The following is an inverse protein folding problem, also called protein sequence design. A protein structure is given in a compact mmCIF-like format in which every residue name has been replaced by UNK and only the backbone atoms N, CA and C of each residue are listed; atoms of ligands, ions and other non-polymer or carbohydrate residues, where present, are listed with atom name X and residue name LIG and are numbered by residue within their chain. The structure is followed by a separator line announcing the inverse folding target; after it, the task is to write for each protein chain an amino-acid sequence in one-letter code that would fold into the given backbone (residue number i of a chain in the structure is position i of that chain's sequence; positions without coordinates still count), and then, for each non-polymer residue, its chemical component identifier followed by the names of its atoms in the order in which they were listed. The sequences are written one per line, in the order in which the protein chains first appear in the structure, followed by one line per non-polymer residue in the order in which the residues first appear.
data_IF_492560608832
#
_entry.id   IF_492560608832
#
_cell.length_a   1.000
_cell.length_b   1.000
_cell.length_c   1.000
_cell.angle_alpha   90.00
_cell.angle_beta   90.00
_cell.angle_gamma   90.00
#
_symmetry.space_group_name_H-M   'P 1'
#
loop_
_entity.id
_entity.type
_entity.pdbx_description
1 polymer ?
#
# COMPACT_ATOMS: atom_id res chain seq x y z
N UNK A 1 14.93 -15.28 -19.51
CA UNK A 1 13.67 -14.69 -20.56
C UNK A 1 12.69 -13.45 -19.86
N UNK A 2 13.11 -12.13 -20.40
CA UNK A 2 12.59 -10.83 -19.06
C UNK A 2 10.70 -11.04 -18.88
N UNK A 3 10.72 -11.45 -18.13
CA UNK A 3 9.55 -10.99 -17.43
C UNK A 3 8.79 -10.03 -16.75
N UNK A 4 9.12 -9.14 -18.21
CA UNK A 4 8.39 -7.63 -18.29
C UNK A 4 7.36 -8.00 -19.50
N UNK A 5 6.23 -7.48 -19.23
CA UNK A 5 4.65 -6.95 -20.17
C UNK A 5 3.85 -8.05 -20.08
N UNK A 6 3.50 -8.88 -19.13
CA UNK A 6 1.91 -8.90 -19.32
C UNK A 6 1.27 -8.02 -17.92
N UNK A 7 1.08 -6.76 -18.81
CA UNK A 7 0.04 -5.70 -17.92
C UNK A 7 -0.63 -7.04 -17.45
N UNK A 8 -1.07 -6.73 -15.81
CA UNK A 8 -1.78 -7.33 -14.82
C UNK A 8 -3.10 -7.47 -15.14
N UNK A 9 -3.72 -8.38 -15.85
CA UNK A 9 -4.96 -8.74 -16.36
C UNK A 9 -6.15 -8.29 -15.67
N UNK A 10 -6.37 -8.59 -14.21
CA UNK A 10 -6.96 -8.16 -13.29
C UNK A 10 -6.98 -6.50 -12.69
N UNK A 11 -5.89 -5.90 -12.98
CA UNK A 11 -6.05 -4.15 -13.45
C UNK A 11 -6.96 -3.28 -13.91
N UNK A 12 -7.19 -3.41 -14.96
CA UNK A 12 -8.13 -3.34 -15.70
C UNK A 12 -9.82 -3.39 -15.43
N UNK A 13 -9.37 -4.55 -14.71
CA UNK A 13 -10.98 -4.99 -13.99
C UNK A 13 -11.45 -4.63 -12.47
N UNK A 14 -10.14 -4.65 -11.83
CA UNK A 14 -10.52 -3.28 -10.43
C UNK A 14 -10.46 -2.03 -10.80
N UNK A 15 -10.19 -1.45 -11.91
CA UNK A 15 -10.24 -0.25 -11.82
C UNK A 15 -11.68 0.14 -12.57
N UNK A 16 -12.54 -1.21 -13.26
CA UNK A 16 -13.91 -0.85 -13.69
C UNK A 16 -15.15 -0.92 -12.63
N UNK A 17 -14.04 -1.76 -11.41
CA UNK A 17 -14.84 -1.25 -9.96
C UNK A 17 -15.72 -0.05 -9.22
N UNK A 18 -17.10 0.21 -9.58
CA UNK A 18 -17.47 1.66 -9.21
C UNK A 18 -16.89 2.15 -7.68
N UNK A 19 -17.21 1.54 -7.11
CA UNK A 19 -17.48 1.10 -5.19
C UNK A 19 -16.01 0.25 -4.67
N UNK A 20 -14.49 0.45 -5.61
CA UNK A 20 -13.35 -0.64 -4.60
C UNK A 20 -13.08 1.14 -4.10
N UNK A 21 -13.15 1.26 -2.94
CA UNK A 21 -12.28 2.05 -2.12
C UNK A 21 -11.15 1.45 -1.12
N UNK A 22 -11.04 0.25 -1.54
CA UNK A 22 -9.95 0.18 -0.56
C UNK A 22 -9.19 -1.27 -1.15
N UNK A 23 -7.76 -1.39 -1.49
CA UNK A 23 -6.89 -2.34 -2.03
C UNK A 23 -5.85 -2.69 -0.84
N UNK A 24 -5.70 -4.13 -1.05
CA UNK A 24 -4.84 -4.73 -0.65
C UNK A 24 -3.61 -5.25 -1.89
N UNK A 25 -2.43 -5.33 -1.92
CA UNK A 25 -1.17 -6.08 -2.42
C UNK A 25 0.14 -6.20 -1.63
N UNK A 26 0.45 -7.34 -1.90
CA UNK A 26 1.58 -8.09 -1.33
C UNK A 26 2.83 -7.53 -2.07
N UNK A 27 3.71 -6.94 -1.68
CA UNK A 27 5.09 -6.41 -2.40
C UNK A 27 5.60 -7.19 -3.59
N UNK A 28 4.76 -8.34 -4.11
CA UNK A 28 5.35 -9.29 -5.53
C UNK A 28 5.07 -8.40 -6.50
N UNK A 29 4.05 -7.56 -6.43
CA UNK A 29 2.82 -6.59 -7.50
C UNK A 29 4.21 -5.50 -7.81
N UNK A 30 4.32 -5.41 -9.43
CA UNK A 30 4.88 -4.66 -9.76
C UNK A 30 4.46 -2.83 -9.33
N UNK A 31 5.46 -2.32 -9.34
CA UNK A 31 4.79 -0.61 -9.17
C UNK A 31 4.40 -0.04 -10.14
N UNK A 32 4.52 -0.40 -11.53
CA UNK A 32 3.68 -0.40 -12.49
C UNK A 32 1.52 -0.41 -12.30
N UNK A 33 2.17 -1.34 -11.79
CA UNK A 33 0.53 -2.05 -11.40
C UNK A 33 -0.46 -0.96 -10.03
N UNK A 34 0.74 -0.51 -9.13
CA UNK A 34 0.15 0.35 -8.09
C UNK A 34 -0.19 1.60 -8.84
N UNK A 35 1.00 2.10 -9.15
CA UNK A 35 0.73 2.99 -10.06
C UNK A 35 -1.07 3.33 -11.21
N UNK A 36 -0.80 1.98 -11.88
CA UNK A 36 -1.81 1.96 -12.69
C UNK A 36 -3.40 2.04 -11.90
N UNK A 37 -3.62 0.88 -11.01
CA UNK A 37 -4.52 1.06 -9.64
C UNK A 37 -4.70 2.46 -9.15
N UNK A 38 -3.61 3.20 -8.52
CA UNK A 38 -4.06 4.59 -8.36
C UNK A 38 -4.75 5.68 -9.05
N UNK A 39 -4.32 5.31 -10.55
CA UNK A 39 -4.72 6.33 -11.58
C UNK A 39 -6.40 5.97 -12.33
N UNK A 40 -6.37 4.64 -12.23
CA UNK A 40 -7.81 4.09 -12.41
C UNK A 40 -8.69 4.17 -11.69
N UNK A 41 -8.33 3.58 -10.47
CA UNK A 41 -9.69 3.65 -9.44
C UNK A 41 -9.96 5.27 -8.45
N UNK A 42 -10.97 5.58 -9.23
CA UNK A 42 -11.04 6.67 -9.27
C UNK A 42 -11.64 7.01 -7.49
N UNK A 43 -12.24 6.14 -7.13
CA UNK A 43 -12.87 6.39 -5.65
C UNK A 43 -11.69 5.50 -4.60
N UNK A 44 -10.86 5.01 -5.22
CA UNK A 44 -9.81 4.44 -3.94
C UNK A 44 -8.94 5.49 -3.25
N UNK A 45 -9.40 5.54 -1.53
CA UNK A 45 -8.99 6.00 -0.60
C UNK A 45 -7.71 5.31 0.06
N UNK A 46 -7.44 3.69 0.03
CA UNK A 46 -6.31 3.89 0.41
C UNK A 46 -5.95 2.45 -0.92
N UNK A 47 -4.56 2.41 -1.18
CA UNK A 47 -3.84 1.21 -1.85
C UNK A 47 -3.19 0.72 -0.84
N UNK A 48 -2.91 -0.30 -0.49
CA UNK A 48 -1.74 -1.06 0.59
C UNK A 48 -1.37 -2.11 0.04
N UNK A 49 0.04 -1.38 0.46
CA UNK A 49 0.78 -2.70 0.17
C UNK A 49 1.83 -3.45 1.28
N UNK A 50 1.59 -4.85 1.41
CA UNK A 50 1.87 -5.65 2.33
C UNK A 50 3.34 -5.71 2.16
N UNK A 51 4.39 -5.83 2.77
CA UNK A 51 5.71 -5.42 2.73
C UNK A 51 6.61 -7.09 3.18
N UNK A 52 7.32 -8.07 3.06
CA UNK A 52 7.86 -9.19 3.58
C UNK A 52 8.83 -8.64 4.44
N UNK A 53 9.56 -7.93 3.66
CA UNK A 53 10.91 -7.63 4.32
C UNK A 53 11.02 -6.55 5.27
N UNK A 54 12.21 -5.95 5.85
CA UNK A 54 12.21 -5.08 6.75
C UNK A 54 12.02 -3.69 6.34
N UNK A 55 11.76 -2.64 6.82
CA UNK A 55 11.31 -1.74 6.68
C UNK A 55 12.44 -0.92 6.06
N UNK A 56 13.49 -0.27 6.21
CA UNK A 56 14.60 -0.41 5.45
C UNK A 56 14.42 -0.34 3.94
N UNK A 57 14.05 -1.42 3.75
CA UNK A 57 14.16 -2.12 1.94
C UNK A 57 13.02 -1.86 1.82
N UNK A 58 11.63 -2.03 2.47
CA UNK A 58 10.61 -1.19 1.90
C UNK A 58 10.22 0.16 1.52
N UNK A 59 11.35 0.83 1.99
CA UNK A 59 11.13 2.29 2.13
C UNK A 59 12.30 2.93 1.26
N UNK A 60 13.62 2.00 1.15
CA UNK A 60 14.21 1.99 -0.29
C UNK A 60 13.73 2.08 -1.42
N UNK A 61 12.76 1.11 -1.12
CA UNK A 61 11.89 0.65 -2.75
C UNK A 61 11.07 1.53 -2.85
N UNK A 62 10.68 2.24 -2.36
CA UNK A 62 9.27 3.19 -2.79
C UNK A 62 9.90 4.25 -2.68
N UNK A 63 11.37 4.54 -2.26
CA UNK A 63 11.63 5.90 -3.09
C UNK A 63 12.12 5.86 -4.34
N UNK A 64 11.97 4.46 -5.12
CA UNK A 64 12.83 4.42 -6.50
C UNK A 64 11.60 4.43 -7.38
N UNK A 65 10.11 4.75 -6.83
CA UNK A 65 9.33 4.82 -7.61
C UNK A 65 8.19 6.04 -6.82
N UNK A 66 9.18 7.47 -6.93
CA UNK A 66 8.13 8.89 -6.03
C UNK A 66 6.59 9.05 -6.39
N UNK A 67 5.94 7.90 -5.53
CA UNK A 67 4.51 7.78 -5.56
C UNK A 67 4.34 9.62 -5.08
N UNK A 68 3.35 10.81 -5.79
CA UNK A 68 3.11 11.34 -5.28
C UNK A 68 1.49 11.26 -4.51
N UNK A 69 0.79 10.12 -5.02
CA UNK A 69 -0.22 9.97 -4.67
C UNK A 69 -0.32 9.66 -3.17
N UNK A 70 -1.04 10.24 -2.44
CA UNK A 70 -0.88 10.55 -0.88
C UNK A 70 -2.04 8.90 -0.67
N UNK A 71 -2.51 8.43 -1.42
CA UNK A 71 -3.34 7.14 -1.05
C UNK A 71 -2.13 5.73 -1.10
N UNK A 72 -1.08 5.87 -1.55
CA UNK A 72 -0.13 4.84 -1.50
C UNK A 72 0.14 4.44 -0.19
N UNK A 73 0.26 3.49 0.46
CA UNK A 73 0.62 3.06 1.90
C UNK A 73 1.17 2.04 1.93
N UNK A 74 2.49 1.61 2.66
CA UNK A 74 3.14 0.39 3.14
C UNK A 74 3.00 -0.01 4.03
N UNK A 75 3.01 -1.17 4.70
CA UNK A 75 2.70 -1.76 6.11
C UNK A 75 3.61 -3.32 6.00
N UNK A 76 3.93 -3.84 7.32
CA UNK A 76 4.68 -5.00 6.99
C UNK A 76 3.55 -5.92 6.88
N UNK A 77 3.93 -7.49 6.15
CA UNK A 77 3.43 -8.26 6.07
C UNK A 77 3.38 -9.15 7.27
N UNK A 78 2.81 -9.28 7.84
CA UNK A 78 2.94 -10.08 9.32
C UNK A 78 2.54 -11.30 8.88
N UNK A 79 3.59 -12.44 9.28
CA UNK A 79 3.76 -13.55 9.39
C UNK A 79 2.66 -14.07 10.37
N UNK A 80 0.98 -14.79 9.83
CA UNK A 80 -0.03 -14.72 10.90
C UNK A 80 0.55 -16.42 11.36
N UNK A 81 1.46 -16.26 11.94
CA UNK A 81 1.28 -17.82 13.35
C UNK A 81 0.33 -17.53 13.87
N UNK A 82 -0.59 -17.93 13.61
CA UNK A 82 -1.52 -18.29 14.92
C UNK A 82 -2.40 -16.88 15.61
N UNK A 83 -3.05 -15.85 15.23
CA UNK A 83 -4.24 -15.38 15.51
C UNK A 83 -5.02 -14.24 14.75
N UNK A 84 -6.09 -14.90 13.99
CA UNK A 84 -6.82 -14.07 13.78
C UNK A 84 -7.55 -12.71 13.76
N UNK A 85 -7.12 -13.01 15.44
CA UNK A 85 -8.41 -11.99 16.22
C UNK A 85 -8.00 -10.59 16.60
N UNK A 86 -6.70 -10.79 16.89
CA UNK A 86 -5.96 -9.45 17.30
C UNK A 86 -5.42 -8.48 16.32
N UNK A 87 -5.34 -8.93 14.67
CA UNK A 87 -4.86 -7.87 13.56
C UNK A 87 -6.09 -5.86 13.56
N UNK A 88 -5.09 -5.24 14.12
CA UNK A 88 -5.49 -4.02 14.23
C UNK A 88 -6.02 -3.35 13.06
N UNK A 89 -7.79 -3.14 13.00
CA UNK A 89 -8.03 -2.69 11.39
C UNK A 89 -7.18 -2.45 10.35
N UNK A 90 -6.16 -2.67 9.55
CA UNK A 90 -5.36 -1.90 9.06
C UNK A 90 -5.31 -0.96 7.74
N UNK A 91 -7.16 -0.37 7.77
CA UNK A 91 -7.89 0.11 6.74
C UNK A 91 -7.71 1.45 7.54
N UNK A 92 -8.12 1.63 9.32
CA UNK A 92 -8.87 2.82 9.81
C UNK A 92 -7.54 3.63 9.65
N UNK A 93 -6.18 2.49 10.25
CA UNK A 93 -5.25 3.21 10.33
C UNK A 93 -4.02 3.94 9.03
N UNK A 94 -3.96 3.06 7.95
CA UNK A 94 -3.98 3.36 7.01
C UNK A 94 -4.70 4.73 6.54
N UNK A 95 -6.18 4.87 6.68
CA UNK A 95 -6.91 6.53 6.12
C UNK A 95 -6.15 7.41 7.56
N UNK A 96 -5.60 7.36 8.55
CA UNK A 96 -5.27 7.86 8.77
C UNK A 96 -3.79 8.46 9.04
N UNK A 97 -2.98 7.62 8.52
CA UNK A 97 -1.96 8.15 7.88
C UNK A 97 -2.21 8.65 6.74
N UNK A 98 -2.81 8.59 5.95
CA UNK A 98 -2.91 9.48 4.66
C UNK A 98 -3.69 10.74 5.10
N UNK A 99 -4.49 10.46 5.68
CA UNK A 99 -5.02 12.34 6.77
C UNK A 99 -3.56 12.95 7.55
N UNK A 100 -2.91 12.05 7.97
CA UNK A 100 -1.78 12.79 8.72
C UNK A 100 -0.76 13.59 7.82
N UNK A 101 -0.42 12.90 6.49
CA UNK A 101 0.17 13.09 5.66
C UNK A 101 -0.75 14.61 4.89
N UNK A 102 -1.71 14.43 4.57
CA UNK A 102 -2.71 15.54 4.25
C UNK A 102 -2.39 16.73 5.16
N UNK A 103 -2.61 16.38 5.82
CA UNK A 103 -2.35 17.63 7.21
C UNK A 103 -1.03 18.24 7.28
N UNK A 104 0.28 17.92 6.68
CA UNK A 104 1.81 18.05 6.84
C UNK A 104 2.46 17.60 8.18
N UNK A 105 1.36 16.48 8.61
CA UNK A 105 2.18 16.35 10.13
C UNK A 105 2.97 14.97 10.14
N UNK A 106 3.08 14.29 9.17
CA UNK A 106 4.10 13.32 8.37
C UNK A 106 4.66 13.43 7.12
N UNK A 107 5.73 13.57 6.77
CA UNK A 107 6.52 13.80 5.61
C UNK A 107 5.71 13.04 4.48
N UNK A 108 5.74 13.91 2.95
CA UNK A 108 4.89 13.60 1.96
C UNK A 108 4.96 12.31 1.22
N UNK A 109 6.77 11.91 1.53
CA UNK A 109 7.47 10.99 1.19
C UNK A 109 7.44 9.89 2.17
N UNK A 110 6.78 9.68 3.02
CA UNK A 110 7.06 8.78 4.30
C UNK A 110 5.68 7.89 4.00
N UNK A 111 5.92 6.87 3.66
CA UNK A 111 5.05 5.60 2.80
C UNK A 111 4.62 4.60 4.10
N UNK A 112 5.79 4.53 4.82
CA UNK A 112 5.48 3.19 5.91
C UNK A 112 4.63 3.84 6.56
N UNK A 113 3.36 2.94 6.89
CA UNK A 113 3.00 3.16 8.03
C UNK A 113 3.43 2.10 9.57
N UNK A 114 3.45 2.56 10.15
CA UNK A 114 4.09 2.30 11.85
C UNK A 114 3.20 0.69 12.07
N UNK A 115 4.06 0.21 12.35
CA UNK A 115 3.67 -1.38 12.80
C UNK A 115 2.93 -1.06 13.50
N UNK A 116 1.82 -2.87 13.82
CA UNK A 116 0.67 -2.82 14.91
C UNK A 116 1.31 -2.60 16.42
N UNK A 117 3.00 -3.37 16.36
CA UNK A 117 3.61 -3.31 17.93
C UNK A 117 3.96 -1.75 18.20
N UNK A 118 2.94 -1.10 19.21
CA UNK A 118 3.11 -0.17 20.05
C UNK A 118 4.54 -0.03 20.93
N UNK A 119 5.73 0.48 20.69
CA UNK A 119 6.33 0.33 21.55
C UNK A 119 6.08 -0.16 22.97
N UNK A 120 6.27 -1.20 23.47
CA UNK A 120 6.46 -1.91 24.36
C UNK A 120 7.82 -3.23 24.43
#
# INVERSE_FOLDING_TARGET
MSSTEEADAYTPKLCALPVLTHLCLNDIVPWETAKALLGGCRRLKVLLVLWSDGRIEGVRRAQEVPFVDDRFVMAPYADVDGSIQFAPNPWSRAEDFIKAKRFGRIEEREYWMPNFESDW
#
